data_IF_570481435107
#
_entry.id   IF_570481435107
#
_cell.length_a   1.000
_cell.length_b   1.000
_cell.length_c   1.000
_cell.angle_alpha   90.00
_cell.angle_beta   90.00
_cell.angle_gamma   90.00
#
_symmetry.space_group_name_H-M   'P 1'
#
loop_
_entity.id
_entity.type
_entity.pdbx_description
1 polymer ?
#
# COMPACT_ATOMS: atom_id res chain seq x y z
N UNK A 1 36.24 6.33 -60.95
CA UNK A 1 36.07 6.45 -59.41
C UNK A 1 35.48 7.68 -59.47
N UNK A 2 34.06 7.66 -58.09
CA UNK A 2 33.40 8.30 -58.11
C UNK A 2 31.49 8.45 -58.92
N UNK A 3 31.19 7.45 -57.99
CA UNK A 3 29.32 7.13 -58.14
C UNK A 3 28.72 8.17 -57.51
N UNK A 4 27.79 9.09 -58.75
CA UNK A 4 26.69 9.37 -58.82
C UNK A 4 25.45 9.93 -59.69
N UNK A 5 24.38 9.69 -59.05
CA UNK A 5 23.35 10.13 -59.42
C UNK A 5 22.26 9.09 -60.04
N UNK A 6 21.11 9.43 -59.28
CA UNK A 6 19.76 8.75 -59.29
C UNK A 6 18.82 9.12 -60.61
N UNK A 7 18.07 7.77 -60.98
CA UNK A 7 17.26 8.51 -61.46
C UNK A 7 15.65 7.59 -61.45
N UNK A 8 14.67 7.88 -60.99
CA UNK A 8 13.59 7.44 -60.99
C UNK A 8 12.84 7.69 -62.75
N UNK A 9 11.60 6.64 -63.05
CA UNK A 9 10.61 6.95 -63.79
C UNK A 9 10.18 5.63 -63.81
N UNK A 10 8.31 5.39 -63.65
CA UNK A 10 7.43 4.87 -64.42
C UNK A 10 6.83 3.69 -64.93
N UNK A 11 6.44 3.56 -64.33
CA UNK A 11 4.52 2.45 -64.72
C UNK A 11 4.53 2.10 -66.39
N UNK A 12 4.72 0.58 -66.08
CA UNK A 12 3.64 -0.10 -67.24
C UNK A 12 2.81 -1.08 -66.55
N UNK A 13 1.84 -0.44 -66.03
CA UNK A 13 0.75 -1.77 -65.61
C UNK A 13 0.08 -1.98 -67.20
N UNK A 14 -0.47 -3.40 -67.33
CA UNK A 14 -1.23 -3.90 -68.35
C UNK A 14 -0.65 -5.26 -68.58
N UNK A 15 -1.29 -5.79 -67.69
CA UNK A 15 -2.04 -7.33 -68.17
C UNK A 15 -2.45 -8.87 -67.55
N UNK A 16 -3.77 -8.34 -67.21
CA UNK A 16 -4.78 -9.30 -66.78
C UNK A 16 -4.42 -10.49 -65.99
N UNK A 17 -4.82 -10.84 -64.45
CA UNK A 17 -5.46 -12.03 -64.34
C UNK A 17 -6.55 -11.67 -63.07
N UNK A 18 -7.69 -12.06 -63.41
CA UNK A 18 -8.49 -12.30 -61.71
C UNK A 18 -8.06 -12.88 -60.82
N UNK A 19 -7.96 -12.88 -59.56
CA UNK A 19 -8.05 -13.55 -58.42
C UNK A 19 -9.37 -13.53 -57.69
N UNK A 20 -10.50 -13.60 -57.78
CA UNK A 20 -11.73 -13.70 -56.97
C UNK A 20 -11.00 -13.66 -55.17
N UNK A 21 -11.43 -12.66 -54.76
CA UNK A 21 -11.76 -12.68 -53.09
C UNK A 21 -13.05 -13.46 -52.77
N UNK A 22 -12.41 -14.76 -52.48
CA UNK A 22 -13.06 -15.61 -51.85
C UNK A 22 -12.48 -16.99 -51.13
N UNK A 23 -12.62 -16.92 -49.94
CA UNK A 23 -12.52 -18.08 -48.87
C UNK A 23 -11.11 -17.93 -48.75
N UNK A 24 -10.45 -17.19 -47.89
CA UNK A 24 -8.96 -17.92 -47.29
C UNK A 24 -9.26 -17.50 -45.84
N UNK A 25 -9.83 -18.65 -45.36
CA UNK A 25 -10.06 -18.98 -43.61
C UNK A 25 -8.73 -18.15 -42.96
N UNK A 26 -9.14 -16.91 -41.82
CA UNK A 26 -8.53 -16.61 -41.20
C UNK A 26 -7.63 -17.07 -40.25
N UNK A 27 -6.31 -16.99 -39.83
CA UNK A 27 -5.53 -17.74 -39.26
C UNK A 27 -5.92 -17.23 -38.30
N UNK A 28 -6.65 -18.09 -37.27
CA UNK A 28 -7.21 -17.66 -35.65
C UNK A 28 -5.74 -17.41 -34.87
N UNK A 29 -5.49 -16.39 -34.83
CA UNK A 29 -4.15 -15.71 -33.83
C UNK A 29 -5.08 -16.56 -32.43
N UNK A 30 -4.01 -16.84 -31.27
CA UNK A 30 -4.44 -17.74 -30.10
C UNK A 30 -5.12 -16.38 -28.98
N UNK A 31 -5.05 -15.09 -29.78
CA UNK A 31 -5.96 -13.98 -29.31
C UNK A 31 -7.67 -14.62 -29.15
N UNK A 32 -7.86 -14.96 -29.63
CA UNK A 32 -9.47 -15.00 -30.42
C UNK A 32 -10.21 -16.46 -28.91
N UNK A 33 -9.48 -16.61 -27.94
CA UNK A 33 -9.81 -17.80 -27.01
C UNK A 33 -10.54 -16.86 -26.08
N UNK A 34 -10.38 -15.76 -26.09
CA UNK A 34 -11.42 -15.66 -24.80
C UNK A 34 -12.94 -15.23 -25.37
N UNK A 35 -13.55 -16.50 -25.26
CA UNK A 35 -15.09 -16.43 -25.44
C UNK A 35 -15.38 -16.56 -24.60
N UNK A 36 -16.59 -15.33 -24.24
CA UNK A 36 -16.92 -14.93 -22.92
C UNK A 36 -16.68 -13.75 -21.89
N UNK A 37 -15.30 -13.00 -22.25
CA UNK A 37 -14.95 -12.15 -21.24
C UNK A 37 -15.61 -10.43 -22.38
N UNK A 38 -16.18 -9.85 -21.59
CA UNK A 38 -16.78 -8.66 -22.23
C UNK A 38 -15.44 -8.01 -22.18
N UNK A 39 -15.34 -7.40 -23.26
CA UNK A 39 -14.37 -5.91 -23.34
C UNK A 39 -14.69 -4.64 -23.18
N UNK A 40 -13.30 -4.57 -23.03
CA UNK A 40 -13.76 -2.58 -22.92
C UNK A 40 -14.12 -2.13 -24.07
N UNK A 41 -15.39 -1.21 -24.63
CA UNK A 41 -15.14 -0.19 -25.28
C UNK A 41 -13.91 0.44 -25.68
N UNK A 42 -14.28 1.27 -27.20
CA UNK A 42 -12.78 2.13 -27.49
C UNK A 42 -13.41 3.52 -26.44
N UNK A 43 -14.48 3.68 -26.16
CA UNK A 43 -14.88 5.06 -24.71
C UNK A 43 -14.57 5.00 -23.63
N UNK A 44 -14.58 3.96 -23.37
CA UNK A 44 -13.83 3.57 -22.25
C UNK A 44 -12.50 3.49 -22.20
N UNK A 45 -12.13 2.77 -22.72
CA UNK A 45 -10.43 2.83 -23.29
C UNK A 45 -9.99 4.26 -22.95
N UNK A 46 -10.16 5.42 -23.79
CA UNK A 46 -10.13 6.66 -23.74
C UNK A 46 -10.37 7.08 -22.56
N UNK A 47 -11.64 6.91 -21.46
CA UNK A 47 -12.09 7.71 -20.20
C UNK A 47 -10.68 6.89 -18.72
N UNK A 48 -10.70 5.65 -19.13
CA UNK A 48 -10.01 5.17 -18.50
C UNK A 48 -8.20 5.26 -18.26
N UNK A 49 -7.92 5.53 -19.61
CA UNK A 49 -6.53 5.62 -19.77
C UNK A 49 -6.54 7.08 -19.31
N UNK A 50 -7.31 7.96 -19.67
CA UNK A 50 -7.01 9.70 -18.77
C UNK A 50 -7.24 9.84 -17.53
N UNK A 51 -8.16 8.66 -16.81
CA UNK A 51 -7.79 8.50 -15.13
C UNK A 51 -6.49 8.03 -14.85
N UNK A 52 -5.67 7.25 -15.61
CA UNK A 52 -4.69 6.43 -15.49
C UNK A 52 -4.10 7.65 -15.02
N UNK A 53 -3.65 8.25 -16.43
CA UNK A 53 -2.39 9.30 -16.70
C UNK A 53 -2.94 10.55 -15.46
N UNK A 54 -4.07 10.74 -15.38
CA UNK A 54 -4.05 11.96 -13.81
C UNK A 54 -4.13 11.15 -12.64
N UNK A 55 -4.13 10.30 -12.17
CA UNK A 55 -3.84 9.45 -11.13
C UNK A 55 -2.29 9.62 -11.13
N UNK A 56 -1.17 8.90 -11.91
CA UNK A 56 -0.16 9.41 -12.11
C UNK A 56 0.82 10.87 -12.10
N UNK A 57 -0.18 11.63 -12.81
CA UNK A 57 0.71 13.20 -12.77
C UNK A 57 -0.29 13.99 -11.96
N UNK A 58 -1.05 13.50 -11.07
CA UNK A 58 -1.28 14.36 -10.15
C UNK A 58 -0.63 13.90 -8.44
N UNK A 59 0.01 12.87 -8.70
CA UNK A 59 0.80 12.21 -7.71
C UNK A 59 2.44 12.99 -8.43
N UNK A 60 2.62 12.81 -9.17
CA UNK A 60 4.22 13.54 -9.18
C UNK A 60 4.29 15.29 -9.27
N UNK A 61 3.47 15.47 -9.79
CA UNK A 61 3.14 16.85 -9.43
C UNK A 61 2.44 17.47 -8.11
N UNK A 62 1.91 16.77 -7.19
CA UNK A 62 1.55 16.96 -6.17
C UNK A 62 0.28 17.93 -6.16
N UNK A 63 -0.36 17.61 -6.97
CA UNK A 63 -1.98 18.36 -7.64
C UNK A 63 -2.79 17.41 -6.59
N UNK A 64 -3.40 17.64 -5.75
CA UNK A 64 -4.12 16.77 -4.85
C UNK A 64 -5.67 17.16 -5.70
N UNK A 65 -5.85 18.49 -5.66
CA UNK A 65 -7.19 19.01 -5.98
C UNK A 65 -7.15 18.25 -7.45
N UNK A 66 -6.13 18.07 -8.44
CA UNK A 66 -6.30 17.24 -9.68
C UNK A 66 -6.93 15.64 -8.95
N UNK A 67 -6.41 15.16 -8.19
CA UNK A 67 -6.25 13.94 -7.34
C UNK A 67 -7.82 13.46 -7.45
N UNK A 68 -8.43 14.62 -6.10
CA UNK A 68 -9.12 14.63 -5.07
C UNK A 68 -10.58 14.48 -6.85
N UNK A 69 -10.94 15.24 -7.73
CA UNK A 69 -11.74 15.35 -8.90
C UNK A 69 -11.65 13.88 -9.85
N UNK A 70 -10.45 12.76 -9.68
CA UNK A 70 -11.24 11.98 -10.34
C UNK A 70 -11.59 10.38 -10.05
N UNK A 71 -11.54 10.57 -8.42
CA UNK A 71 -11.35 9.45 -7.20
C UNK A 71 -12.94 9.07 -7.15
N UNK A 72 -13.33 8.16 -7.03
CA UNK A 72 -14.42 7.62 -6.49
C UNK A 72 -14.48 7.54 -5.56
N UNK A 73 -15.90 7.68 -5.01
CA UNK A 73 -16.24 8.48 -3.53
C UNK A 73 -15.34 7.20 -2.14
N UNK A 74 -15.65 5.75 -2.08
CA UNK A 74 -14.88 5.00 -1.41
C UNK A 74 -14.19 4.14 -2.84
N UNK A 75 -12.68 3.85 -2.18
CA UNK A 75 -11.99 3.19 -2.63
C UNK A 75 -11.31 2.04 -1.70
N UNK A 76 -10.78 0.88 -2.77
CA UNK A 76 -9.96 -0.45 -2.79
C UNK A 76 -8.90 0.21 -2.87
N UNK A 77 -7.68 0.21 -1.23
CA UNK A 77 -6.59 0.35 -1.81
C UNK A 77 -6.24 -0.48 -0.78
N UNK A 78 -5.16 -1.85 -1.86
CA UNK A 78 -4.50 -2.69 -1.47
C UNK A 78 -2.90 -2.51 -1.39
N UNK A 79 -2.39 -2.10 -0.55
CA UNK A 79 -0.89 -1.72 -0.13
C UNK A 79 -0.14 -2.89 0.75
N UNK A 80 -1.01 -4.04 0.63
CA UNK A 80 -0.40 -5.16 1.31
C UNK A 80 1.71 -5.72 1.20
N UNK A 81 1.49 -5.14 -0.25
CA UNK A 81 2.99 -5.70 -0.56
C UNK A 81 3.95 -4.98 -0.23
N UNK A 82 3.50 -3.39 -0.04
CA UNK A 82 4.17 -2.22 0.10
C UNK A 82 4.32 -1.63 1.21
N UNK A 83 3.34 -1.98 2.19
CA UNK A 83 3.44 -1.07 3.31
C UNK A 83 2.93 -2.31 4.40
N UNK A 84 2.54 -3.12 3.98
CA UNK A 84 1.22 -3.98 4.78
C UNK A 84 -0.21 -4.14 4.62
N UNK A 85 -1.02 -2.50 4.40
CA UNK A 85 -1.84 -1.97 4.80
C UNK A 85 -2.69 -2.81 3.71
N UNK A 86 -4.06 -2.72 3.77
CA UNK A 86 -5.46 -3.16 3.42
C UNK A 86 -6.63 -2.53 3.99
N UNK A 87 -7.13 -1.65 2.95
CA UNK A 87 -8.19 -0.87 3.05
C UNK A 87 -9.38 -0.94 2.73
N UNK A 88 -9.94 -1.90 2.59
CA UNK A 88 -11.46 -2.37 1.50
C UNK A 88 -12.19 -1.73 1.09
N UNK A 89 -12.62 -0.61 1.58
CA UNK A 89 -13.26 0.66 1.42
C UNK A 89 -12.91 1.67 2.44
N UNK A 90 -12.00 2.83 1.80
CA UNK A 90 -11.58 3.99 2.33
C UNK A 90 -12.06 5.19 1.63
N UNK A 91 -12.51 6.09 2.32
CA UNK A 91 -13.19 7.14 1.76
C UNK A 91 -11.95 8.07 0.88
N UNK A 92 -12.57 8.82 -0.34
CA UNK A 92 -11.70 9.58 -0.97
C UNK A 92 -10.65 10.63 -0.22
N UNK A 93 -11.34 11.23 1.06
CA UNK A 93 -10.49 12.39 1.35
C UNK A 93 -9.82 11.76 1.89
N UNK A 94 -9.80 10.87 2.97
CA UNK A 94 -8.94 10.04 3.53
C UNK A 94 -7.63 9.50 2.86
N UNK A 95 -7.74 8.80 1.44
CA UNK A 95 -6.90 8.74 0.79
C UNK A 95 -6.33 9.41 0.60
N UNK A 96 -6.97 11.15 -0.37
CA UNK A 96 -5.84 12.46 -0.39
C UNK A 96 -4.81 12.76 0.57
N UNK A 97 -5.39 12.11 2.01
CA UNK A 97 -4.84 12.73 3.25
C UNK A 97 -3.57 11.91 3.43
N UNK A 98 -4.09 11.02 3.55
CA UNK A 98 -2.68 10.17 3.57
C UNK A 98 -1.47 10.01 2.25
N UNK A 99 -2.27 10.26 0.92
CA UNK A 99 -1.21 10.38 0.11
C UNK A 99 -0.75 11.94 -0.03
N UNK A 100 -1.15 13.10 0.66
CA UNK A 100 -0.37 14.21 0.86
C UNK A 100 -0.19 14.58 1.91
N UNK A 101 0.00 13.47 2.47
CA UNK A 101 0.94 13.92 4.21
C UNK A 101 2.57 13.93 3.62
N UNK A 102 3.30 14.89 4.56
CA UNK A 102 4.95 14.24 4.48
C UNK A 102 5.88 13.41 4.45
N UNK A 103 4.74 12.39 5.42
CA UNK A 103 5.16 11.03 5.33
C UNK A 103 4.97 9.81 4.09
N UNK A 104 4.18 10.34 2.85
CA UNK A 104 3.95 10.00 2.01
C UNK A 104 4.37 10.94 0.96
N UNK A 105 3.81 11.05 -0.76
CA UNK A 105 4.16 11.93 -1.11
C UNK A 105 4.13 13.13 -1.32
N UNK A 106 3.84 13.80 -0.26
CA UNK A 106 3.32 15.31 0.12
C UNK A 106 4.84 15.96 0.47
N UNK A 107 5.70 15.35 0.55
CA UNK A 107 7.12 15.33 1.28
C UNK A 107 7.70 16.02 0.40
N UNK A 108 8.34 17.71 0.37
CA UNK A 108 8.40 18.56 -0.28
C UNK A 108 10.35 18.38 -1.01
N UNK A 109 10.81 17.78 -0.07
CA UNK A 109 11.87 16.78 -0.74
C UNK A 109 11.80 15.61 -1.46
N UNK A 110 11.08 15.38 -1.56
CA UNK A 110 10.64 14.17 -2.39
C UNK A 110 9.63 14.26 -4.01
N UNK A 111 10.57 13.93 -4.99
CA UNK A 111 10.42 13.61 -6.44
C UNK A 111 9.80 12.64 -6.84
N UNK A 112 8.67 12.32 -7.62
CA UNK A 112 8.62 11.01 -7.75
C UNK A 112 7.92 11.33 -9.99
N UNK A 113 8.14 10.13 -10.39
CA UNK A 113 7.85 10.06 -11.84
C UNK A 113 7.12 8.55 -11.71
N UNK A 114 5.54 8.52 -11.60
CA UNK A 114 4.95 7.77 -11.69
C UNK A 114 4.67 6.42 -13.12
N UNK A 115 5.94 6.35 -13.84
CA UNK A 115 5.53 6.10 -15.76
C UNK A 115 4.93 4.55 -15.67
N UNK A 116 3.62 4.99 -16.74
CA UNK A 116 3.08 4.04 -16.67
C UNK A 116 3.49 3.24 -17.93
N UNK A 117 3.54 1.73 -18.01
CA UNK A 117 3.93 1.01 -19.47
C UNK A 117 2.47 0.74 -19.85
N UNK A 118 2.84 -0.37 -20.15
CA UNK A 118 1.91 -1.46 -20.93
C UNK A 118 0.57 -1.79 -19.91
N UNK A 119 -0.69 -1.95 -20.86
CA UNK A 119 -2.09 -2.05 -20.23
C UNK A 119 -2.34 -3.13 -20.73
N UNK A 120 -3.18 -4.04 -19.57
CA UNK A 120 -3.99 -4.63 -20.07
C UNK A 120 -5.23 -4.81 -19.40
N UNK A 121 -6.41 -4.49 -19.80
CA UNK A 121 -7.77 -4.30 -19.46
C UNK A 121 -8.57 -5.63 -19.34
N UNK A 122 -9.48 -5.48 -18.03
CA UNK A 122 -10.21 -6.54 -17.79
C UNK A 122 -12.03 -6.05 -17.65
N UNK A 123 -12.61 -6.02 -18.45
CA UNK A 123 -14.55 -5.88 -17.78
C UNK A 123 -14.73 -6.76 -17.01
N UNK A 124 -15.19 -6.60 -15.79
CA UNK A 124 -15.96 -7.59 -15.11
C UNK A 124 -17.29 -7.37 -14.59
N UNK A 125 -18.11 -5.96 -15.29
CA UNK A 125 -19.41 -5.77 -15.54
C UNK A 125 -19.56 -4.52 -15.97
N UNK A 126 -20.91 -4.12 -16.04
CA UNK A 126 -20.97 -2.47 -16.99
C UNK A 126 -20.39 -1.62 -15.95
N UNK A 127 -20.10 -1.39 -14.77
CA UNK A 127 -19.90 -0.56 -14.05
C UNK A 127 -18.46 -0.66 -13.03
N UNK A 128 -17.72 -1.94 -13.47
CA UNK A 128 -16.83 -2.11 -12.65
C UNK A 128 -15.52 -2.27 -13.86
N UNK A 129 -14.44 -2.37 -14.03
CA UNK A 129 -13.63 -2.34 -14.80
C UNK A 129 -12.02 -2.38 -13.98
N UNK A 130 -11.29 -3.59 -14.57
CA UNK A 130 -9.53 -3.29 -14.01
C UNK A 130 -8.85 -3.31 -14.66
N UNK A 131 -7.70 -2.34 -14.54
CA UNK A 131 -6.60 -2.51 -15.71
C UNK A 131 -5.33 -3.24 -15.15
N UNK A 132 -4.82 -3.95 -15.87
CA UNK A 132 -3.24 -4.63 -15.19
C UNK A 132 -1.90 -3.30 -15.80
N UNK A 133 -1.87 -2.49 -15.26
CA UNK A 133 -1.13 -1.83 -15.98
C UNK A 133 0.72 -1.78 -15.09
N UNK A 134 2.04 -2.03 -16.06
CA UNK A 134 2.76 -1.71 -15.78
C UNK A 134 3.28 -0.36 -14.99
N UNK A 135 3.91 -0.40 -14.48
CA UNK A 135 4.34 0.80 -14.02
C UNK A 135 5.95 0.72 -13.00
N UNK A 136 6.71 2.03 -13.84
CA UNK A 136 8.05 1.98 -13.05
C UNK A 136 7.57 3.26 -12.32
N UNK A 137 7.67 3.51 -10.95
CA UNK A 137 8.23 4.99 -9.98
C UNK A 137 9.48 4.92 -9.62
N UNK A 138 9.77 6.26 -10.17
CA UNK A 138 11.31 6.33 -9.56
C UNK A 138 10.67 7.62 -8.47
N UNK A 139 11.96 7.57 -7.52
CA UNK A 139 11.71 8.62 -6.35
C UNK A 139 13.08 8.90 -5.99
N UNK A 140 13.41 10.14 -6.05
CA UNK A 140 13.94 10.81 -6.05
C UNK A 140 14.40 12.12 -4.47
N UNK A 141 14.79 11.69 -3.49
CA UNK A 141 14.74 12.38 -2.23
C UNK A 141 16.27 13.68 -2.24
N UNK A 142 15.92 14.33 -1.98
CA UNK A 142 16.97 15.26 -1.82
C UNK A 142 17.37 15.68 0.11
N UNK A 143 18.40 16.69 0.25
CA UNK A 143 19.03 17.08 1.69
C UNK A 143 18.10 18.08 2.02
N UNK A 144 17.85 18.90 1.33
CA UNK A 144 16.69 20.39 1.02
C UNK A 144 15.94 20.59 0.35
N UNK A 145 15.65 22.07 0.43
CA UNK A 145 14.31 22.31 -0.63
C UNK A 145 15.22 23.27 -2.05
N UNK A 146 16.02 23.07 -2.05
CA UNK A 146 17.42 23.76 -2.98
C UNK A 146 17.33 22.59 -4.25
N UNK A 147 17.07 21.47 -3.72
CA UNK A 147 16.98 19.99 -5.06
C UNK A 147 18.47 20.06 -5.72
N UNK A 148 19.44 20.38 -4.94
CA UNK A 148 20.81 19.81 -5.74
C UNK A 148 21.58 18.65 -5.39
N UNK A 149 20.91 18.17 -3.74
CA UNK A 149 21.96 17.02 -3.53
C UNK A 149 21.26 16.30 -3.30
N UNK A 150 20.98 14.71 -3.84
CA UNK A 150 20.55 14.03 -3.95
C UNK A 150 20.99 13.04 -2.48
N UNK A 151 19.90 13.04 -1.71
CA UNK A 151 20.15 12.02 -0.49
C UNK A 151 20.08 10.29 -0.57
N UNK A 152 18.73 10.17 -1.46
CA UNK A 152 18.91 9.19 -1.77
C UNK A 152 17.96 8.70 -2.84
N UNK A 153 17.73 7.47 -3.61
CA UNK A 153 17.05 6.99 -4.81
C UNK A 153 16.33 5.93 -4.42
N UNK A 154 15.35 5.50 -5.37
CA UNK A 154 15.29 4.61 -5.59
C UNK A 154 13.89 4.39 -6.66
N UNK A 155 14.05 3.10 -7.44
CA UNK A 155 12.95 2.86 -8.42
C UNK A 155 11.98 1.45 -8.48
N UNK A 156 10.93 1.96 -7.99
CA UNK A 156 10.13 0.73 -7.89
C UNK A 156 10.03 -0.41 -9.41
N UNK A 157 10.08 -1.06 -9.21
CA UNK A 157 9.30 -2.02 -10.97
C UNK A 157 8.23 -2.73 -10.70
N UNK A 158 6.31 -2.65 -10.91
CA UNK A 158 5.96 -3.24 -10.55
C UNK A 158 4.90 -3.10 -11.68
N UNK A 159 3.98 -4.11 -11.10
CA UNK A 159 2.32 -4.38 -12.38
C UNK A 159 0.97 -3.76 -11.10
N UNK A 160 0.60 -2.91 -11.37
CA UNK A 160 0.01 -2.78 -10.92
C UNK A 160 -1.82 -2.79 -11.18
N UNK A 161 -2.41 -3.68 -10.38
CA UNK A 161 -3.90 -3.49 -10.94
C UNK A 161 -4.82 -2.05 -10.28
N UNK A 162 -5.40 -1.04 -11.05
CA UNK A 162 -5.76 -0.77 -10.71
C UNK A 162 -7.69 -0.28 -11.10
N UNK A 163 -8.46 0.09 -9.80
CA UNK A 163 -9.66 -0.42 -10.65
C UNK A 163 -10.56 0.63 -10.67
N UNK A 164 -11.55 0.82 -11.51
CA UNK A 164 -12.17 1.56 -12.22
C UNK A 164 -13.78 1.25 -12.20
N UNK A 165 -14.53 2.84 -11.70
CA UNK A 165 -15.92 2.52 -11.00
C UNK A 165 -16.63 3.44 -12.09
N UNK A 166 -17.77 3.16 -12.13
CA UNK A 166 -18.96 3.74 -12.42
C UNK A 166 -19.70 4.86 -11.41
N UNK A 167 -19.82 5.82 -11.15
CA UNK A 167 -20.57 6.28 -9.96
C UNK A 167 -21.72 7.61 -10.50
N UNK A 168 -22.39 7.81 -10.15
CA UNK A 168 -23.26 9.15 -10.90
C UNK A 168 -22.74 10.17 -9.86
N UNK A 169 -22.91 10.88 -10.94
CA UNK A 169 -22.50 12.60 -10.45
C UNK A 169 -23.85 13.77 -10.79
N UNK A 170 -24.21 14.16 -9.66
CA UNK A 170 -25.09 14.96 -9.51
C UNK A 170 -24.83 16.60 -9.84
N UNK A 171 -24.97 16.62 -11.04
CA UNK A 171 -25.03 18.24 -11.49
C UNK A 171 -25.47 19.29 -10.14
N UNK A 172 -24.48 20.31 -10.40
CA UNK A 172 -24.43 21.13 -9.06
C UNK A 172 -25.58 22.07 -8.80
N UNK A 173 -26.70 22.12 -9.93
CA UNK A 173 -28.03 22.93 -10.24
C UNK A 173 -29.13 21.91 -10.51
N UNK A 174 -29.16 20.79 -9.91
CA UNK A 174 -30.56 20.57 -10.08
C UNK A 174 -30.81 18.35 -10.04
N UNK A 175 -31.75 18.26 -9.87
CA UNK A 175 -32.04 16.24 -10.21
C UNK A 175 -31.07 15.74 -10.96
N UNK A 176 -30.77 16.50 -12.27
CA UNK A 176 -29.92 15.78 -13.12
C UNK A 176 -28.54 15.37 -12.97
N UNK A 177 -28.06 14.30 -13.44
CA UNK A 177 -26.71 13.82 -12.87
C UNK A 177 -26.17 12.79 -14.13
N UNK A 178 -25.32 12.75 -14.14
CA UNK A 178 -24.98 11.52 -15.58
C UNK A 178 -23.71 10.36 -14.57
N UNK A 179 -23.52 9.33 -15.43
CA UNK A 179 -22.70 8.39 -15.01
C UNK A 179 -21.22 8.85 -15.11
N UNK A 180 -20.43 8.46 -14.70
CA UNK A 180 -19.13 8.53 -14.65
C UNK A 180 -18.10 7.64 -14.08
N UNK A 181 -16.68 7.37 -15.23
CA UNK A 181 -16.17 6.61 -14.65
C UNK A 181 -15.11 7.28 -13.63
N UNK A 182 -15.24 6.82 -12.52
CA UNK A 182 -14.00 7.32 -11.36
C UNK A 182 -12.57 6.18 -11.07
N UNK A 183 -11.85 6.49 -10.58
CA UNK A 183 -10.45 5.32 -10.22
C UNK A 183 -10.96 5.08 -9.05
N UNK A 184 -11.39 3.88 -8.64
CA UNK A 184 -11.77 3.29 -7.66
C UNK A 184 -11.01 2.68 -7.12
N UNK A 185 -9.55 2.52 -7.08
CA UNK A 185 -8.60 1.79 -6.16
C UNK A 185 -7.09 1.31 -7.01
N UNK A 186 -6.60 0.57 -6.37
CA UNK A 186 -5.37 -0.31 -6.55
C UNK A 186 -4.61 -0.98 -5.51
N UNK A 187 -4.10 -1.80 -6.15
CA UNK A 187 -3.35 -3.37 -5.54
C UNK A 187 -2.08 -3.41 -6.71
N UNK A 188 -0.68 -2.80 -6.27
CA UNK A 188 0.29 -2.68 -6.79
C UNK A 188 1.05 -4.02 -6.47
N UNK A 189 1.73 -4.29 -7.31
CA UNK A 189 3.07 -6.13 -6.94
C UNK A 189 4.00 -5.90 -7.18
N UNK A 190 4.79 -5.55 -6.84
CA UNK A 190 6.32 -5.07 -6.65
C UNK A 190 6.77 -6.06 -6.41
N UNK A 191 7.94 -6.33 -7.74
CA UNK A 191 8.46 -7.17 -8.82
C UNK A 191 9.85 -7.16 -8.15
N UNK A 192 10.73 -6.35 -7.95
CA UNK A 192 11.99 -5.82 -7.66
C UNK A 192 12.07 -3.77 -7.48
N UNK A 193 12.99 -3.42 -6.69
CA UNK A 193 13.48 -2.39 -6.73
C UNK A 193 14.68 -2.09 -6.93
N UNK A 194 15.20 -0.64 -7.75
CA UNK A 194 16.60 -0.63 -7.81
C UNK A 194 17.02 0.44 -7.26
N UNK A 195 18.14 0.71 -6.51
CA UNK A 195 18.34 1.36 -5.32
C UNK A 195 17.61 0.93 -4.06
N UNK A 196 17.65 2.19 -3.37
CA UNK A 196 16.34 2.30 -1.86
C UNK A 196 15.12 2.71 -2.24
N UNK A 197 14.38 2.24 -2.87
CA UNK A 197 12.68 2.95 -2.83
C UNK A 197 11.73 3.24 -1.69
N UNK A 198 11.56 4.41 -1.25
CA UNK A 198 10.57 4.63 -0.35
C UNK A 198 10.44 6.41 0.34
N UNK A 199 9.31 6.63 0.51
CA UNK A 199 9.20 7.48 1.33
C UNK A 199 9.27 7.33 2.72
N UNK A 200 10.73 7.51 3.41
CA UNK A 200 11.21 7.46 5.12
C UNK A 200 10.46 6.39 5.40
N UNK A 201 10.59 5.01 4.68
CA UNK A 201 10.69 3.63 6.02
C UNK A 201 11.68 3.47 5.54
N UNK A 202 12.71 3.68 6.58
CA UNK A 202 14.07 2.93 6.85
C UNK A 202 14.19 2.21 5.55
N UNK A 203 14.69 1.63 4.94
CA UNK A 203 15.27 0.87 4.18
C UNK A 203 14.84 -0.89 4.10
N UNK A 204 13.52 -0.74 3.90
CA UNK A 204 12.42 -2.08 4.00
C UNK A 204 12.99 -2.77 2.96
N UNK A 205 13.70 -2.09 1.88
CA UNK A 205 14.21 -3.06 0.98
C UNK A 205 15.83 -3.63 1.03
N UNK A 206 16.31 -3.16 1.98
CA UNK A 206 17.84 -4.28 2.67
C UNK A 206 17.64 -4.61 3.85
N UNK A 207 16.86 -4.52 4.61
CA UNK A 207 16.13 -5.22 5.76
C UNK A 207 15.98 -6.76 5.54
N UNK A 208 16.94 -7.49 5.61
CA UNK A 208 16.43 -8.79 6.23
C UNK A 208 15.30 -8.95 6.96
N UNK A 209 14.30 -10.08 6.99
CA UNK A 209 13.54 -9.91 7.76
C UNK A 209 13.70 -9.61 9.57
N UNK A 210 14.86 -9.83 10.16
CA UNK A 210 15.73 -9.86 11.19
C UNK A 210 15.33 -8.15 11.58
N UNK A 211 14.93 -7.36 10.65
CA UNK A 211 15.00 -5.70 11.00
C UNK A 211 13.17 -5.07 11.69
N UNK A 212 12.50 -5.92 11.03
CA UNK A 212 11.03 -5.27 11.60
C UNK A 212 10.38 -6.25 12.38
N UNK A 213 10.80 -7.44 12.04
CA UNK A 213 10.15 -8.56 12.96
C UNK A 213 10.70 -9.10 14.10
N UNK A 214 9.71 -9.17 15.14
CA UNK A 214 10.17 -9.56 16.16
C UNK A 214 10.23 -11.12 16.56
N UNK A 215 11.62 -11.69 16.09
CA UNK A 215 11.70 -13.17 15.44
C UNK A 215 12.08 -14.22 16.86
N UNK A 216 12.73 -13.61 17.83
CA UNK A 216 12.61 -14.55 19.39
C UNK A 216 12.34 -13.92 20.51
N UNK A 217 12.22 -14.55 21.34
CA UNK A 217 11.91 -13.46 23.07
C UNK A 217 13.25 -13.15 23.72
N UNK A 218 14.21 -13.53 23.05
CA UNK A 218 15.26 -12.62 23.94
C UNK A 218 15.51 -11.27 23.88
N UNK A 219 14.92 -10.92 22.38
CA UNK A 219 14.93 -9.70 22.07
C UNK A 219 14.33 -8.67 22.46
N UNK A 220 13.19 -9.10 23.27
CA UNK A 220 12.34 -8.72 24.16
C UNK A 220 12.77 -7.09 25.34
N UNK A 221 13.90 -7.88 25.73
CA UNK A 221 14.28 -6.67 26.71
C UNK A 221 14.88 -5.54 26.27
N UNK A 222 15.39 -5.91 24.99
CA UNK A 222 16.26 -4.91 24.07
C UNK A 222 15.45 -4.32 23.45
N UNK A 223 14.63 -4.43 22.93
CA UNK A 223 13.00 -3.98 22.07
C UNK A 223 12.57 -2.85 22.96
N UNK A 224 11.99 -3.48 24.22
CA UNK A 224 11.51 -2.43 25.11
C UNK A 224 12.62 -1.72 25.66
N UNK A 225 13.24 -1.61 26.22
CA UNK A 225 14.48 -0.79 26.20
C UNK A 225 14.43 0.46 24.95
N UNK A 226 14.35 -0.09 23.83
CA UNK A 226 15.12 0.80 22.63
C UNK A 226 13.76 1.58 22.22
N UNK A 227 12.09 1.01 22.60
CA UNK A 227 11.22 1.87 22.46
C UNK A 227 10.60 2.73 23.30
N UNK A 228 11.13 2.24 24.61
CA UNK A 228 10.79 3.03 25.57
C UNK A 228 11.98 4.32 25.91
N UNK A 229 13.51 4.33 25.14
CA UNK A 229 13.90 4.88 25.65
C UNK A 229 14.40 5.93 24.06
N UNK A 230 14.30 5.26 22.85
CA UNK A 230 14.64 6.02 21.68
C UNK A 230 13.62 7.41 21.87
N UNK A 231 14.76 8.71 21.53
CA UNK A 231 14.12 9.73 20.64
C UNK A 231 14.72 10.25 19.37
N UNK A 232 14.02 11.55 18.85
CA UNK A 232 14.10 11.86 17.83
C UNK A 232 14.53 13.12 17.90
N UNK A 233 15.46 14.01 17.58
CA UNK A 233 16.07 15.10 17.57
C UNK A 233 15.99 16.11 16.84
N UNK A 234 16.20 17.49 17.01
CA UNK A 234 16.45 18.36 15.56
C UNK A 234 18.17 17.75 15.40
N UNK A 235 18.40 17.23 14.21
CA UNK A 235 19.78 16.68 14.12
C UNK A 235 21.16 17.61 14.03
N UNK A 236 20.32 19.40 13.43
CA UNK A 236 21.17 20.31 13.53
C UNK A 236 21.57 20.66 14.33
N UNK A 237 21.08 20.40 15.39
CA UNK A 237 21.50 20.60 16.88
C UNK A 237 22.62 19.80 17.68
N UNK A 238 21.69 18.52 17.74
CA UNK A 238 22.84 17.15 17.96
C UNK A 238 23.35 16.53 16.99
N UNK A 239 23.28 16.73 16.07
CA UNK A 239 24.42 15.90 15.06
C UNK A 239 23.64 14.64 14.49
N UNK A 240 22.97 13.67 15.30
CA UNK A 240 22.36 12.43 14.99
C UNK A 240 21.16 12.56 15.17
N UNK A 241 20.48 11.95 14.47
CA UNK A 241 18.95 12.29 14.31
C UNK A 241 18.13 11.22 15.52
N UNK A 242 18.50 10.37 15.66
CA UNK A 242 18.25 9.77 17.07
C UNK A 242 19.43 9.68 18.24
N UNK A 243 18.55 9.53 19.42
CA UNK A 243 19.49 9.33 20.42
C UNK A 243 18.68 8.45 21.67
N UNK A 244 19.06 7.90 22.41
CA UNK A 244 18.73 6.80 23.53
C UNK A 244 18.87 7.66 24.51
N UNK A 245 17.99 8.46 25.21
CA UNK A 245 16.91 9.23 26.31
C UNK A 245 16.91 8.27 27.37
N UNK A 246 16.76 8.03 28.24
CA UNK A 246 16.07 7.54 29.72
C UNK A 246 15.41 8.66 30.36
N UNK A 247 14.41 8.81 29.67
CA UNK A 247 13.57 9.90 30.04
C UNK A 247 12.95 10.00 31.54
N UNK A 248 13.16 8.83 32.24
CA UNK A 248 13.12 8.85 33.68
C UNK A 248 14.01 9.14 34.29
N UNK A 249 15.37 9.14 34.14
CA UNK A 249 16.39 9.39 34.85
C UNK A 249 16.90 11.11 34.54
N UNK A 250 17.04 10.93 32.81
CA UNK A 250 17.28 12.02 32.65
C UNK A 250 16.18 13.41 31.58
N UNK A 251 16.42 14.51 32.05
CA UNK A 251 15.49 15.42 30.52
C UNK A 251 15.27 15.14 29.36
N UNK A 252 14.27 15.22 28.80
CA UNK A 252 14.56 15.18 27.39
C UNK A 252 14.65 16.65 27.60
N UNK A 253 15.63 16.86 26.06
CA UNK A 253 15.18 18.20 25.19
C UNK A 253 14.11 18.65 24.64
N UNK A 254 13.99 19.54 24.48
CA UNK A 254 12.63 20.47 24.06
C UNK A 254 12.38 19.87 22.65
N UNK A 255 13.33 19.75 21.68
CA UNK A 255 13.45 19.71 20.14
C UNK A 255 13.20 18.12 20.43
N UNK A 256 13.40 17.32 21.19
CA UNK A 256 13.09 15.84 20.89
C UNK A 256 12.10 15.18 20.91
N UNK A 257 11.26 14.69 20.03
CA UNK A 257 10.26 13.66 20.51
C UNK A 257 10.37 12.05 20.55
N UNK A 258 9.82 11.44 21.47
CA UNK A 258 9.66 10.09 21.75
C UNK A 258 9.81 9.34 20.12
N UNK A 259 10.77 8.33 19.57
CA UNK A 259 10.50 7.86 18.40
C UNK A 259 9.56 6.26 19.21
N UNK A 260 8.23 6.71 18.34
CA UNK A 260 7.77 5.28 18.21
C UNK A 260 8.06 4.27 17.45
N UNK A 261 8.46 3.53 18.00
CA UNK A 261 8.54 2.27 17.87
C UNK A 261 7.27 1.15 16.92
N UNK A 262 7.41 0.25 15.75
CA UNK A 262 6.31 -0.50 15.40
C UNK A 262 6.61 -2.09 16.25
N UNK A 263 5.44 -2.72 16.78
CA UNK A 263 5.78 -4.04 17.34
C UNK A 263 5.10 -5.20 16.17
N UNK A 264 5.86 -5.36 15.19
CA UNK A 264 5.28 -7.12 14.25
C UNK A 264 5.88 -7.80 14.31
N UNK A 265 5.35 -9.27 14.73
CA UNK A 265 5.97 -10.24 15.26
C UNK A 265 6.23 -11.25 13.68
N UNK A 266 7.13 -11.92 13.51
CA UNK A 266 7.73 -12.61 12.41
C UNK A 266 6.62 -14.16 12.29
N UNK A 267 6.89 -13.98 11.26
CA UNK A 267 5.95 -15.30 10.39
C UNK A 267 6.70 -16.67 11.34
N UNK A 268 8.06 -16.48 11.60
CA UNK A 268 8.30 -17.78 12.82
C UNK A 268 7.97 -17.20 14.14
N UNK A 269 7.84 -16.23 14.68
CA UNK A 269 7.91 -16.34 16.21
C UNK A 269 6.89 -17.00 16.71
N UNK A 270 7.16 -17.48 17.60
CA UNK A 270 6.09 -18.98 18.12
C UNK A 270 6.35 -19.07 19.75
N UNK A 271 5.18 -19.04 20.79
CA UNK A 271 5.25 -18.50 22.42
C UNK A 271 4.76 -17.18 22.63
N UNK A 272 5.37 -16.89 23.67
CA UNK A 272 4.37 -16.10 24.39
C UNK A 272 5.25 -14.38 23.94
N UNK A 273 4.18 -13.54 23.32
CA UNK A 273 5.18 -12.05 23.69
C UNK A 273 4.74 -11.43 25.04
N UNK A 274 5.72 -11.50 25.49
CA UNK A 274 5.64 -10.99 27.13
C UNK A 274 6.24 -9.43 26.80
N UNK A 275 5.93 -8.38 26.92
CA UNK A 275 6.60 -7.03 26.27
C UNK A 275 6.09 -5.94 28.10
N UNK A 276 6.96 -6.68 29.16
CA UNK A 276 6.51 -5.41 30.19
C UNK A 276 7.50 -4.14 30.35
N UNK A 277 6.59 -3.65 30.59
CA UNK A 277 6.98 -2.06 30.76
C UNK A 277 6.74 -1.14 29.46
N UNK A 278 6.28 -1.91 28.08
CA UNK A 278 6.04 -0.78 27.29
C UNK A 278 4.61 0.02 27.42
N UNK A 279 4.85 0.92 26.83
CA UNK A 279 3.75 1.84 27.36
C UNK A 279 2.84 2.17 25.99
N UNK A 280 3.89 2.97 25.04
CA UNK A 280 3.15 3.40 23.29
C UNK A 280 4.29 2.70 22.57
N UNK A 281 3.21 2.94 21.46
CA UNK A 281 3.42 2.26 20.44
C UNK A 281 3.25 3.17 18.67
N UNK A 282 3.96 3.46 17.98
CA UNK A 282 3.10 3.57 16.57
C UNK A 282 2.03 2.36 16.35
N UNK A 283 2.12 1.00 16.13
CA UNK A 283 1.42 0.40 15.49
C UNK A 283 1.76 -1.04 16.48
N UNK A 284 0.72 -1.86 16.56
CA UNK A 284 1.21 -3.39 16.83
C UNK A 284 0.36 -4.02 15.68
N UNK A 285 1.10 -5.51 15.00
CA UNK A 285 0.87 -5.99 14.08
C UNK A 285 1.51 -7.66 14.58
N UNK A 286 0.29 -8.41 14.31
CA UNK A 286 0.26 -9.81 14.73
C UNK A 286 -0.50 -10.65 14.34
N UNK A 287 0.29 -11.56 12.95
CA UNK A 287 -0.07 -12.60 11.55
C UNK A 287 0.13 -13.65 11.27
N UNK A 288 -0.28 -13.98 10.67
CA UNK A 288 -0.17 -16.05 10.20
C UNK A 288 1.10 -15.63 9.18
N UNK A 289 1.41 -16.68 8.39
CA UNK A 289 2.33 -16.44 7.38
C UNK A 289 1.72 -17.48 5.90
N UNK A 290 1.42 -16.98 5.20
CA UNK A 290 0.77 -17.84 3.53
C UNK A 290 1.99 -18.89 3.04
N UNK A 291 1.68 -19.99 2.79
CA UNK A 291 2.27 -20.87 2.43
C UNK A 291 1.51 -21.43 0.43
N UNK A 292 2.36 -20.59 -0.37
CA UNK A 292 2.48 -21.18 -1.58
C UNK A 292 2.21 -19.38 -1.92
N UNK A 293 1.91 -19.69 -3.78
CA UNK A 293 2.08 -18.35 -4.37
C UNK A 293 0.49 -17.72 -4.24
N UNK A 294 -0.10 -16.79 -4.32
CA UNK A 294 -2.03 -16.55 -5.07
C UNK A 294 -2.57 -17.65 -5.77
N UNK A 295 -1.81 -18.13 -6.68
CA UNK A 295 -2.62 -19.11 -7.71
C UNK A 295 -3.39 -20.46 -7.10
N UNK A 296 -2.46 -20.74 -6.04
CA UNK A 296 -2.70 -21.92 -5.33
C UNK A 296 -3.96 -21.44 -4.04
N UNK A 297 -4.71 -20.94 -4.03
CA UNK A 297 -5.29 -20.60 -3.14
C UNK A 297 -4.51 -20.42 -1.32
N UNK A 298 -3.23 -19.72 -1.43
CA UNK A 298 -2.45 -19.73 -0.22
C UNK A 298 -2.89 -20.26 1.53
N UNK A 299 -2.92 -21.48 1.55
CA UNK A 299 -3.03 -21.74 2.62
C UNK A 299 -2.43 -20.38 3.84
N UNK A 300 -3.04 -19.83 4.23
CA UNK A 300 -2.71 -19.20 5.69
C UNK A 300 -2.41 -20.32 6.98
N UNK A 301 -1.63 -20.20 7.07
CA UNK A 301 -0.92 -20.49 8.11
C UNK A 301 -1.01 -20.23 9.42
N UNK A 302 -1.62 -19.97 10.44
CA UNK A 302 -1.59 -19.12 11.72
C UNK A 302 -0.52 -19.01 12.25
N UNK A 303 -0.69 -18.21 13.00
CA UNK A 303 0.84 -17.99 13.75
C UNK A 303 0.63 -18.72 15.28
N UNK A 304 1.49 -19.00 15.92
CA UNK A 304 1.67 -19.77 16.99
C UNK A 304 2.34 -18.67 18.41
N UNK A 305 1.67 -17.35 18.46
CA UNK A 305 1.56 -16.48 18.84
C UNK A 305 1.14 -16.49 20.35
N UNK A 306 1.10 -17.02 21.57
CA UNK A 306 0.70 -16.64 22.79
C UNK A 306 0.65 -15.52 22.94
N UNK A 307 -0.68 -14.30 23.56
CA UNK A 307 -0.36 -13.47 24.25
C UNK A 307 -0.97 -13.40 25.31
N UNK A 308 -0.05 -13.59 26.38
CA UNK A 308 -0.90 -13.70 27.78
C UNK A 308 -1.64 -12.51 28.62
N UNK A 309 -0.70 -11.12 28.32
CA UNK A 309 -0.35 -10.13 28.48
C UNK A 309 0.08 -8.75 28.15
N UNK A 310 -0.57 -7.49 28.02
CA UNK A 310 0.00 -6.38 27.48
C UNK A 310 -0.19 -4.74 27.98
N UNK A 311 0.27 -5.28 29.99
CA UNK A 311 -0.08 -4.72 30.71
C UNK A 311 0.10 -3.48 31.24
N UNK A 312 1.50 -2.80 30.42
CA UNK A 312 1.65 -1.50 30.61
C UNK A 312 1.16 -0.82 29.04
N UNK A 313 1.09 -1.26 27.94
CA UNK A 313 0.20 -0.59 26.53
C UNK A 313 -0.57 0.69 26.87
N UNK A 314 -0.63 1.59 26.46
CA UNK A 314 -1.56 2.92 26.92
C UNK A 314 -2.11 3.35 25.83
N UNK A 315 -1.24 3.39 25.01
CA UNK A 315 -1.09 4.11 23.67
C UNK A 315 -1.10 3.93 21.77
N UNK A 316 -1.68 3.60 21.31
CA UNK A 316 -1.21 2.95 19.98
C UNK A 316 -1.34 4.55 18.77
N UNK A 317 -0.30 5.09 18.52
CA UNK A 317 -1.31 6.10 17.47
C UNK A 317 -1.44 6.14 16.21
N UNK A 318 -1.32 4.58 15.50
CA UNK A 318 -2.03 4.41 14.27
C UNK A 318 -2.74 3.44 14.44
N UNK A 319 -2.41 1.44 14.06
CA UNK A 319 -3.15 0.93 14.13
C UNK A 319 -2.99 -0.15 14.83
N UNK A 320 -4.01 -1.29 15.45
CA UNK A 320 -3.83 -2.37 16.17
C UNK A 320 -4.36 -3.66 14.80
N UNK A 321 -3.61 -4.70 14.92
CA UNK A 321 -4.51 -5.57 14.05
C UNK A 321 -3.15 -7.04 14.57
N UNK A 322 -4.37 -7.73 15.03
CA UNK A 322 -3.96 -9.62 15.55
C UNK A 322 -5.37 -9.80 14.04
N UNK A 323 -4.14 -10.82 13.12
CA UNK A 323 -4.76 -11.32 12.19
C UNK A 323 -4.36 -12.55 12.46
N UNK A 324 -5.54 -14.22 11.75
CA UNK A 324 -4.91 -14.66 11.62
C UNK A 324 -4.02 -15.39 12.66
N UNK A 325 -4.12 -15.30 14.29
CA UNK A 325 -3.71 -15.80 14.95
C UNK A 325 -4.92 -16.77 16.52
N UNK A 326 -4.99 -17.96 15.64
CA UNK A 326 -6.06 -18.85 16.14
C UNK A 326 -5.39 -19.38 17.70
N UNK A 327 -4.08 -19.18 17.83
CA UNK A 327 -3.10 -19.18 19.14
C UNK A 327 -3.50 -18.36 20.14
N UNK A 328 -4.12 -17.59 20.05
CA UNK A 328 -5.03 -16.07 20.74
C UNK A 328 -5.99 -16.42 21.43
N UNK A 329 -6.40 -16.95 22.47
CA UNK A 329 -7.32 -17.24 23.18
C UNK A 329 -7.94 -16.11 24.51
N UNK A 330 -7.00 -14.95 24.53
CA UNK A 330 -7.39 -13.77 25.61
C UNK A 330 -6.48 -12.83 25.19
N UNK A 331 -6.96 -11.97 25.25
CA UNK A 331 -6.09 -10.75 25.07
C UNK A 331 -6.63 -9.19 26.32
N UNK A 332 -5.69 -9.35 27.03
CA UNK A 332 -6.17 -8.45 28.17
C UNK A 332 -4.91 -7.11 27.84
N UNK A 333 -6.01 -5.90 27.50
CA UNK A 333 -5.35 -4.86 27.58
C UNK A 333 -5.54 -3.65 28.59
N UNK A 334 -5.34 -4.26 29.72
CA UNK A 334 -5.93 -3.29 31.05
C UNK A 334 -5.66 -1.68 31.10
N UNK A 335 -4.56 -1.00 30.52
CA UNK A 335 -4.03 0.51 30.48
C UNK A 335 -4.03 1.03 28.98
N UNK A 336 -4.66 0.26 28.26
CA UNK A 336 -4.92 0.38 26.91
C UNK A 336 -6.11 1.40 26.96
N UNK A 337 -5.72 2.88 26.50
CA UNK A 337 -6.51 3.73 26.29
C UNK A 337 -7.26 4.80 25.47
N UNK A 338 -5.98 4.88 24.00
CA UNK A 338 -6.02 5.34 22.39
C UNK A 338 -5.48 4.38 21.62
N UNK A 339 -6.17 4.27 20.80
CA UNK A 339 -5.79 3.87 19.33
C UNK A 339 -6.17 5.09 18.43
N UNK A 340 -5.59 5.32 17.67
CA UNK A 340 -5.79 6.59 16.64
C UNK A 340 -6.89 6.13 15.31
N UNK A 341 -6.28 5.33 14.59
CA UNK A 341 -6.94 4.60 13.97
C UNK A 341 -7.67 3.12 14.33
N UNK A 342 -7.89 1.91 13.38
CA UNK A 342 -8.28 0.92 13.16
C UNK A 342 -7.77 0.16 14.79
N UNK A 343 -8.52 -0.30 15.64
CA UNK A 343 -8.56 -2.24 16.07
C UNK A 343 -8.91 -2.99 15.91
N UNK A 344 -8.20 -3.59 14.91
CA UNK A 344 -8.07 -5.11 14.57
C UNK A 344 -8.16 -6.24 14.50
N UNK A 345 -9.02 -7.44 15.45
CA UNK A 345 -8.97 -8.46 15.64
C UNK A 345 -9.73 -9.40 14.66
N UNK A 346 -8.95 -10.21 14.10
CA UNK A 346 -9.46 -11.52 13.16
C UNK A 346 -9.29 -12.83 14.32
N UNK A 347 -10.03 -13.53 14.30
CA UNK A 347 -9.65 -14.96 15.09
C UNK A 347 -10.87 -16.33 14.03
N UNK A 348 -11.11 -15.59 13.48
CA UNK A 348 -11.55 -16.61 12.49
C UNK A 348 -11.01 -18.00 12.53
N UNK A 349 -12.00 -18.70 12.52
CA UNK A 349 -10.93 -20.51 12.76
C UNK A 349 -10.88 -20.56 13.99
N UNK A 350 -10.50 -19.71 14.50
CA UNK A 350 -9.97 -19.89 16.31
C UNK A 350 -11.07 -20.45 17.13
N UNK A 351 -10.65 -20.79 18.40
CA UNK A 351 -11.76 -21.12 19.17
C UNK A 351 -12.33 -19.28 19.95
N UNK A 352 -13.07 -19.33 20.50
CA UNK A 352 -14.01 -17.78 21.14
C UNK A 352 -12.78 -17.46 22.01
N UNK A 353 -12.48 -15.95 21.44
CA UNK A 353 -11.84 -14.96 22.24
C UNK A 353 -12.14 -14.15 23.62
N UNK A 354 -11.17 -14.49 24.57
CA UNK A 354 -12.08 -13.15 25.72
C UNK A 354 -10.59 -11.91 25.69
N UNK A 355 -11.60 -10.84 25.46
CA UNK A 355 -11.39 -9.67 25.73
C UNK A 355 -11.76 -8.72 26.69
N UNK A 356 -10.28 -8.39 27.19
CA UNK A 356 -10.47 -6.97 28.27
C UNK A 356 -9.84 -5.56 28.07
N UNK A 357 -10.50 -4.90 27.82
CA UNK A 357 -10.28 -3.50 27.83
C UNK A 357 -11.04 -2.81 29.01
N UNK A 358 -10.16 -2.21 29.84
CA UNK A 358 -10.32 -1.69 30.82
C UNK A 358 -10.30 0.04 30.81
N UNK A 359 -9.40 0.77 30.01
CA UNK A 359 -9.42 1.63 30.14
C UNK A 359 -9.15 2.46 28.77
N UNK A 360 -9.95 1.58 27.46
CA UNK A 360 -10.14 2.07 26.23
C UNK A 360 -11.21 3.02 26.17
N UNK A 361 -10.82 4.28 25.94
CA UNK A 361 -11.96 5.22 25.81
C UNK A 361 -11.44 6.32 24.15
N UNK A 362 -10.83 6.03 23.34
CA UNK A 362 -10.71 6.68 22.03
C UNK A 362 -10.54 5.12 20.71
N UNK A 363 -10.98 5.26 19.92
CA UNK A 363 -10.59 4.65 18.91
C UNK A 363 -11.46 4.67 17.87
N UNK A 364 -10.85 5.44 16.81
CA UNK A 364 -11.73 5.72 15.38
C UNK A 364 -12.62 4.32 14.62
N UNK A 365 -12.28 3.05 14.74
CA UNK A 365 -12.76 1.95 14.48
C UNK A 365 -12.27 0.94 14.49
N UNK A 366 -13.42 -0.30 15.38
CA UNK A 366 -13.38 -1.44 15.79
C UNK A 366 -13.87 -2.48 14.72
N UNK A 367 -12.91 -3.60 14.26
CA UNK A 367 -13.13 -4.81 13.52
C UNK A 367 -12.97 -5.85 14.19
N UNK A 368 -14.09 -6.48 14.35
CA UNK A 368 -13.67 -7.89 15.16
C UNK A 368 -14.31 -8.88 14.40
N UNK A 369 -13.61 -10.15 14.04
CA UNK A 369 -14.03 -11.10 13.49
C UNK A 369 -13.48 -12.08 13.71
N UNK A 370 -14.09 -13.13 13.89
CA UNK A 370 -14.61 -14.84 14.47
C UNK A 370 -15.35 -14.78 15.92
N UNK A 371 -15.36 -15.76 16.45
CA UNK A 371 -16.06 -15.89 17.95
C UNK A 371 -15.66 -15.09 19.10
N UNK A 372 -16.31 -14.35 20.10
CA UNK A 372 -16.22 -13.50 21.30
C UNK A 372 -16.82 -14.56 22.53
N UNK A 373 -15.94 -14.67 23.39
CA UNK A 373 -16.30 -15.46 24.45
C UNK A 373 -17.03 -14.68 25.60
N UNK A 374 -18.14 -15.09 25.39
CA UNK A 374 -19.40 -14.07 26.54
C UNK A 374 -19.41 -14.70 27.76
N UNK A 375 -19.04 -13.07 28.61
CA UNK A 375 -19.07 -13.43 30.09
C UNK A 375 -20.51 -14.35 31.17
#
# INVERSE_FOLDING_TARGET
MILTIVSLLRNSLGGLMGLNFANGSAISSPIDSKKGKKQITFEEHLALSSLLFHWADSYDSKDWARLSRILAPVLLIDYTQVSGESYPSMAAESFVAMMSSPGFLGDPLLKTQHLLGACEWEKVDDDFVIARQQLRAGHLRFEDETHKVEKQRGHSHATNEFYFRRVWIKDVEGDQGRWEWRWAGLKPVVRWNEYGVGPTLENISKTTDAEFYFDVTEDVALFVRCAETTYECDATLHGVRWFMIDGTNEPVPADCRKHLSHLITSHNYAGPLEVPGLTKLSGLRIRGTYSGTYWDNSLLLPTNVTINDLPDLVNITISMAIDDAASITSLNLLKLRHINLDLLLNSTGGPAINLTFLSLADVDSIKIYGEIDTF
#
